data_IF_675188975523
#
_entry.id   IF_675188975523
#
_cell.length_a   1.000
_cell.length_b   1.000
_cell.length_c   1.000
_cell.angle_alpha   90.00
_cell.angle_beta   90.00
_cell.angle_gamma   90.00
#
_symmetry.space_group_name_H-M   'P 1'
#
loop_
_entity.id
_entity.type
_entity.pdbx_description
1 polymer ?
#
# COMPACT_ATOMS: atom_id res chain seq x y z
N UNK A 1 68.04 0.81 13.43
CA UNK A 1 68.32 1.04 11.78
C UNK A 1 67.15 0.66 10.93
N UNK A 2 66.23 1.66 11.60
CA UNK A 2 64.95 1.57 10.25
C UNK A 2 64.61 2.01 9.25
N UNK A 3 64.80 1.34 8.13
CA UNK A 3 65.08 1.89 6.51
C UNK A 3 63.05 2.14 6.09
N UNK A 4 63.40 3.00 6.07
CA UNK A 4 61.79 3.82 5.62
C UNK A 4 61.46 3.72 4.08
N UNK A 5 60.85 2.56 3.71
CA UNK A 5 60.67 2.65 2.10
C UNK A 5 59.51 3.37 1.53
N UNK A 6 60.08 4.37 1.31
CA UNK A 6 58.72 5.64 0.56
C UNK A 6 58.02 5.17 -0.98
N UNK A 7 57.47 4.81 -0.27
CA UNK A 7 56.48 4.75 -2.03
C UNK A 7 56.22 5.73 -3.05
N UNK A 8 56.35 5.68 -4.18
CA UNK A 8 56.31 6.91 -5.12
C UNK A 8 54.83 7.48 -5.40
N UNK A 9 54.39 8.50 -4.93
CA UNK A 9 53.26 9.31 -5.77
C UNK A 9 52.52 8.57 -6.91
N UNK A 10 53.73 8.50 -7.69
CA UNK A 10 53.09 8.14 -9.06
C UNK A 10 52.35 6.69 -9.48
N UNK A 11 52.53 5.97 -8.30
CA UNK A 11 51.79 4.42 -8.48
C UNK A 11 50.68 4.48 -8.34
N UNK A 12 49.65 5.46 -7.69
CA UNK A 12 48.53 5.55 -6.66
C UNK A 12 47.56 6.50 -7.92
N UNK A 13 48.33 7.06 -8.99
CA UNK A 13 47.68 7.73 -10.64
C UNK A 13 47.50 6.79 -11.41
N UNK A 14 48.24 5.77 -11.37
CA UNK A 14 48.38 4.93 -12.53
C UNK A 14 47.04 4.00 -12.18
N UNK A 15 46.95 3.29 -10.95
CA UNK A 15 45.90 2.22 -10.07
C UNK A 15 44.14 3.22 -10.46
N UNK A 16 44.10 4.41 -10.16
CA UNK A 16 42.68 4.90 -10.05
C UNK A 16 43.06 5.32 -11.60
N UNK A 17 43.45 5.73 -12.61
CA UNK A 17 42.78 5.66 -13.74
C UNK A 17 42.71 4.44 -14.66
N UNK A 18 43.10 3.11 -14.41
CA UNK A 18 42.86 1.86 -14.55
C UNK A 18 41.45 1.66 -14.16
N UNK A 19 41.08 2.01 -13.06
CA UNK A 19 39.88 1.59 -12.22
C UNK A 19 38.67 2.42 -12.96
N UNK A 20 38.82 3.97 -13.09
CA UNK A 20 37.74 4.53 -14.22
C UNK A 20 37.49 4.01 -15.00
N UNK A 21 38.72 3.62 -16.34
CA UNK A 21 38.34 3.69 -17.46
C UNK A 21 37.89 1.42 -17.35
N UNK A 22 38.24 0.83 -16.87
CA UNK A 22 37.41 -0.39 -16.24
C UNK A 22 36.18 -0.24 -16.19
N UNK A 23 35.64 0.62 -15.54
CA UNK A 23 33.91 1.20 -14.93
C UNK A 23 33.56 1.44 -16.01
N UNK A 24 33.91 2.65 -16.71
CA UNK A 24 33.34 3.28 -18.05
C UNK A 24 33.17 1.93 -18.84
N UNK A 25 34.35 1.41 -19.19
CA UNK A 25 33.91 0.26 -20.49
C UNK A 25 33.33 -0.95 -19.97
N UNK A 26 33.00 -1.36 -18.66
CA UNK A 26 31.70 -1.97 -18.23
C UNK A 26 30.34 -1.54 -18.04
N UNK A 27 30.17 -0.52 -17.87
CA UNK A 27 28.83 0.48 -18.21
C UNK A 27 28.87 0.74 -19.71
N UNK A 28 29.38 0.80 -20.76
CA UNK A 28 29.29 0.92 -21.98
C UNK A 28 29.43 -0.29 -22.99
N UNK A 29 29.57 -1.95 -22.45
CA UNK A 29 29.31 -3.11 -22.67
C UNK A 29 27.99 -3.57 -22.24
N UNK A 30 27.59 -2.98 -21.21
CA UNK A 30 26.30 -3.53 -20.37
C UNK A 30 25.18 -2.66 -21.62
N UNK A 31 25.43 -1.19 -22.01
CA UNK A 31 24.79 -0.81 -22.57
C UNK A 31 24.54 -1.45 -23.95
N UNK A 32 25.57 -1.31 -24.63
CA UNK A 32 25.55 -1.90 -25.55
C UNK A 32 24.93 -3.64 -25.78
N UNK A 33 24.97 -4.26 -25.00
CA UNK A 33 24.41 -5.68 -24.64
C UNK A 33 23.08 -5.51 -24.81
N UNK A 34 22.17 -4.50 -23.71
CA UNK A 34 21.20 -3.79 -23.40
C UNK A 34 20.35 -3.53 -24.72
N UNK A 35 21.02 -2.40 -25.61
CA UNK A 35 20.20 -2.23 -26.95
C UNK A 35 20.55 -2.81 -27.93
N UNK A 36 21.22 -3.87 -28.17
CA UNK A 36 21.32 -5.25 -28.93
C UNK A 36 20.18 -5.69 -28.40
N UNK A 37 19.91 -6.44 -27.14
CA UNK A 37 18.93 -7.33 -26.83
C UNK A 37 17.26 -6.50 -26.87
N UNK A 38 17.09 -5.32 -27.12
CA UNK A 38 16.12 -4.49 -26.61
C UNK A 38 15.54 -3.94 -28.79
N UNK A 39 16.14 -4.29 -29.67
CA UNK A 39 16.27 -4.19 -31.27
C UNK A 39 16.01 -6.21 -31.65
N UNK A 40 16.90 -6.73 -31.14
CA UNK A 40 16.59 -8.47 -31.41
C UNK A 40 14.60 -8.42 -30.83
N UNK A 41 14.60 -7.87 -29.66
CA UNK A 41 12.65 -7.78 -28.98
C UNK A 41 12.03 -7.14 -29.96
N UNK A 42 12.43 -6.07 -30.45
CA UNK A 42 11.85 -5.22 -31.33
C UNK A 42 11.10 -5.88 -32.53
N UNK A 43 12.14 -6.67 -32.91
CA UNK A 43 11.94 -7.40 -34.30
C UNK A 43 11.43 -8.90 -34.21
N UNK A 44 11.47 -9.09 -33.05
CA UNK A 44 10.42 -9.97 -32.46
C UNK A 44 8.95 -10.24 -32.79
N UNK A 45 8.88 -8.78 -32.08
CA UNK A 45 7.70 -8.49 -31.35
C UNK A 45 6.98 -8.52 -33.08
N UNK A 46 6.96 -8.06 -34.36
CA UNK A 46 6.92 -7.99 -35.65
C UNK A 46 5.90 -9.04 -35.49
N UNK A 47 6.72 -10.20 -35.21
CA UNK A 47 5.32 -11.60 -35.05
C UNK A 47 4.63 -11.52 -34.50
N UNK A 48 4.36 -10.63 -33.99
CA UNK A 48 2.55 -10.35 -33.14
C UNK A 48 1.55 -10.04 -34.72
N UNK A 49 1.90 -9.31 -35.33
CA UNK A 49 1.27 -8.84 -36.78
C UNK A 49 1.24 -9.95 -37.54
N UNK A 50 1.84 -11.05 -37.38
CA UNK A 50 1.91 -12.06 -38.72
C UNK A 50 0.61 -12.68 -38.90
N UNK A 51 0.02 -12.68 -40.58
CA UNK A 51 -1.06 -13.43 -40.95
C UNK A 51 -1.42 -14.55 -40.09
N UNK A 52 0.03 -15.42 -40.01
CA UNK A 52 0.07 -16.83 -39.35
C UNK A 52 -0.38 -16.86 -38.35
N UNK A 53 -1.02 -17.67 -37.78
CA UNK A 53 -1.61 -18.12 -36.25
C UNK A 53 -0.27 -18.87 -35.54
N UNK A 54 0.04 -19.79 -36.02
CA UNK A 54 1.34 -20.37 -35.18
C UNK A 54 2.46 -18.92 -35.17
N UNK A 55 2.61 -18.27 -36.19
CA UNK A 55 3.78 -16.99 -35.54
C UNK A 55 3.43 -16.22 -34.66
N UNK A 56 1.94 -15.83 -34.58
CA UNK A 56 1.96 -15.09 -33.36
C UNK A 56 2.06 -15.61 -32.30
N UNK A 57 1.58 -16.83 -32.41
CA UNK A 57 1.72 -17.88 -30.97
C UNK A 57 2.95 -17.86 -30.34
N UNK A 58 3.86 -18.49 -31.56
CA UNK A 58 5.20 -18.18 -30.98
C UNK A 58 6.10 -17.34 -30.25
N UNK A 59 5.47 -16.13 -30.74
CA UNK A 59 5.90 -15.18 -30.55
C UNK A 59 5.97 -14.56 -29.42
N UNK A 60 3.90 -14.26 -29.00
CA UNK A 60 3.61 -14.52 -27.35
C UNK A 60 4.59 -14.98 -26.36
N UNK A 61 4.89 -16.68 -26.61
CA UNK A 61 5.56 -17.50 -25.73
C UNK A 61 7.07 -16.85 -25.77
N UNK A 62 7.50 -16.46 -26.75
CA UNK A 62 9.10 -16.48 -26.74
C UNK A 62 8.80 -14.38 -25.79
N UNK A 63 8.04 -13.80 -26.11
CA UNK A 63 7.82 -12.28 -25.18
C UNK A 63 7.49 -12.65 -23.82
N UNK A 64 6.90 -14.07 -23.68
CA UNK A 64 6.42 -13.72 -21.94
C UNK A 64 7.59 -14.44 -21.64
N UNK A 65 8.36 -15.45 -22.07
CA UNK A 65 10.10 -15.98 -21.35
C UNK A 65 10.66 -14.95 -21.29
N UNK A 66 10.75 -14.09 -22.16
CA UNK A 66 11.82 -12.93 -21.91
C UNK A 66 11.71 -11.75 -20.99
N UNK A 67 10.39 -12.02 -20.21
CA UNK A 67 9.84 -11.21 -19.11
C UNK A 67 10.46 -9.61 -18.92
N UNK A 68 11.09 -9.13 -18.13
CA UNK A 68 11.23 -7.35 -18.17
C UNK A 68 11.66 -7.03 -19.29
N UNK A 69 12.24 -7.30 -19.79
CA UNK A 69 13.06 -6.77 -21.29
C UNK A 69 11.93 -6.46 -22.24
N UNK A 70 10.77 -7.40 -22.48
CA UNK A 70 9.81 -7.61 -22.95
C UNK A 70 9.04 -6.15 -22.87
N UNK A 71 8.57 -5.76 -21.51
CA UNK A 71 7.44 -4.98 -21.50
C UNK A 71 7.90 -3.62 -21.82
N UNK A 72 8.89 -2.66 -22.53
CA UNK A 72 8.62 -2.02 -22.95
C UNK A 72 8.61 -2.01 -24.43
N UNK A 73 8.30 -2.80 -24.92
CA UNK A 73 8.52 -3.54 -26.41
C UNK A 73 7.17 -4.13 -26.78
N UNK A 74 6.22 -4.71 -25.69
CA UNK A 74 5.08 -4.68 -25.24
C UNK A 74 4.20 -3.53 -25.28
N UNK A 75 5.12 -2.41 -24.92
CA UNK A 75 3.74 -1.08 -24.33
C UNK A 75 4.03 -0.66 -25.67
N UNK A 76 4.79 -0.40 -26.55
CA UNK A 76 5.26 -0.06 -28.04
C UNK A 76 4.27 -0.47 -29.03
N UNK A 77 3.94 -1.83 -29.42
CA UNK A 77 3.12 -2.45 -30.05
C UNK A 77 1.60 -2.19 -29.43
N UNK A 78 1.43 -2.53 -28.06
CA UNK A 78 0.27 -2.33 -27.47
C UNK A 78 -0.41 -0.33 -27.50
N UNK A 79 0.92 0.34 -27.95
CA UNK A 79 -0.19 1.80 -28.06
C UNK A 79 -0.09 2.11 -30.18
N UNK A 80 0.65 1.29 -31.14
CA UNK A 80 0.96 1.81 -31.64
C UNK A 80 0.36 0.99 -33.35
N UNK A 81 0.84 -0.88 -32.04
CA UNK A 81 0.63 -1.79 -33.47
C UNK A 81 -0.36 -2.00 -33.77
N UNK A 82 -0.98 -2.86 -35.19
CA UNK A 82 -2.49 -3.34 -35.16
C UNK A 82 -3.42 -3.67 -34.06
N UNK A 83 -4.90 -3.59 -33.94
CA UNK A 83 -5.56 -3.90 -32.91
C UNK A 83 -5.28 -5.28 -32.42
N UNK A 84 -5.06 -6.48 -33.60
CA UNK A 84 -4.72 -7.55 -32.86
C UNK A 84 -3.73 -7.91 -31.84
N UNK A 85 -2.68 -7.12 -32.73
CA UNK A 85 -1.04 -7.10 -32.13
C UNK A 85 -1.12 -6.42 -30.76
N UNK A 86 -1.62 -5.09 -30.53
CA UNK A 86 -2.11 -4.47 -29.12
C UNK A 86 -2.52 -4.95 -28.36
N UNK A 87 -4.21 -6.04 -28.23
CA UNK A 87 -4.77 -6.44 -27.25
C UNK A 87 -4.37 -7.99 -27.01
N UNK A 88 -3.32 -8.53 -28.08
CA UNK A 88 -2.28 -9.68 -27.66
C UNK A 88 -1.30 -9.23 -26.96
N UNK A 89 -0.33 -7.78 -27.04
CA UNK A 89 0.57 -7.44 -25.92
C UNK A 89 -0.09 -7.47 -24.50
N UNK A 90 -1.11 -6.72 -24.35
CA UNK A 90 -1.80 -6.63 -23.18
C UNK A 90 -2.49 -8.09 -22.76
N UNK A 91 -2.23 -8.84 -22.95
CA UNK A 91 -2.21 -10.17 -22.49
C UNK A 91 -0.91 -11.02 -22.32
N UNK A 92 -0.05 -10.40 -23.15
CA UNK A 92 1.57 -10.86 -23.16
C UNK A 92 1.61 -10.04 -21.25
N UNK A 93 1.55 -9.02 -21.22
CA UNK A 93 1.85 -8.28 -19.98
C UNK A 93 0.73 -8.73 -18.99
N UNK A 94 -0.23 -9.09 -19.16
CA UNK A 94 -1.09 -9.75 -18.22
C UNK A 94 -0.15 -11.14 -17.73
N UNK A 95 0.09 -12.17 -18.77
CA UNK A 95 0.92 -13.25 -18.36
C UNK A 95 2.19 -12.87 -17.83
N UNK A 96 2.82 -11.38 -18.19
CA UNK A 96 4.29 -11.71 -17.20
C UNK A 96 4.16 -10.72 -16.00
N UNK A 97 2.98 -10.26 -16.00
CA UNK A 97 2.39 -10.19 -14.19
C UNK A 97 1.70 -11.26 -13.03
N UNK A 98 1.21 -11.80 -14.04
CA UNK A 98 0.62 -13.18 -13.30
C UNK A 98 1.70 -14.36 -12.36
N UNK A 99 2.83 -14.55 -13.83
CA UNK A 99 3.47 -15.72 -13.99
C UNK A 99 5.24 -15.16 -13.25
N UNK A 100 5.20 -13.73 -13.26
CA UNK A 100 6.57 -13.57 -13.10
C UNK A 100 6.61 -14.29 -11.29
N UNK A 101 7.85 -14.69 -11.22
CA UNK A 101 8.24 -15.09 -9.87
C UNK A 101 9.09 -13.80 -9.07
N UNK A 102 8.06 -13.53 -8.14
CA UNK A 102 8.62 -12.39 -6.96
C UNK A 102 9.91 -12.75 -6.42
N UNK A 103 10.11 -13.85 -6.58
CA UNK A 103 11.82 -14.10 -5.85
C UNK A 103 13.03 -14.20 -6.74
N UNK A 104 12.65 -14.11 -7.58
CA UNK A 104 13.71 -14.22 -9.12
C UNK A 104 13.38 -12.73 -10.11
N UNK A 105 12.87 -12.33 -10.37
CA UNK A 105 12.67 -10.58 -11.27
C UNK A 105 11.36 -10.04 -10.87
N UNK A 106 11.33 -9.59 -9.36
CA UNK A 106 10.77 -8.44 -9.13
C UNK A 106 10.19 -7.22 -10.42
N UNK A 107 11.44 -6.84 -10.83
CA UNK A 107 11.25 -5.86 -11.75
C UNK A 107 10.49 -6.24 -12.87
N UNK A 108 10.50 -7.17 -13.40
CA UNK A 108 9.59 -8.02 -14.49
C UNK A 108 7.83 -7.36 -14.09
N UNK A 109 7.31 -8.26 -13.30
CA UNK A 109 5.84 -7.92 -12.33
C UNK A 109 5.77 -6.25 -12.23
N UNK A 110 7.00 -5.66 -11.53
CA UNK A 110 6.42 -4.04 -11.80
C UNK A 110 6.46 -3.76 -12.53
N UNK A 111 7.26 -3.51 -13.71
CA UNK A 111 7.05 -3.22 -15.00
C UNK A 111 5.97 -3.82 -16.11
N UNK A 112 5.30 -4.64 -15.57
CA UNK A 112 4.36 -5.20 -16.29
C UNK A 112 2.95 -4.12 -15.84
N UNK A 113 2.84 -4.49 -14.34
CA UNK A 113 1.97 -3.44 -13.58
C UNK A 113 1.78 -2.46 -13.81
N UNK A 114 3.09 -2.10 -14.00
CA UNK A 114 3.10 -0.10 -14.29
C UNK A 114 2.21 -0.12 -15.92
N UNK A 115 2.97 -1.03 -16.87
CA UNK A 115 2.73 -0.99 -18.07
C UNK A 115 0.95 -1.05 -18.36
N UNK A 116 0.32 -2.21 -17.65
CA UNK A 116 -1.41 -2.16 -17.66
C UNK A 116 -1.84 -0.81 -17.55
N UNK A 117 -1.37 -0.49 -16.36
CA UNK A 117 -1.57 0.81 -15.17
C UNK A 117 -1.75 1.74 -16.44
N UNK A 118 -0.64 1.78 -17.35
CA UNK A 118 -0.78 2.80 -18.59
C UNK A 118 -1.77 3.05 -19.14
N UNK A 119 -1.73 1.74 -19.73
CA UNK A 119 -2.76 1.16 -20.65
C UNK A 119 -3.89 1.56 -20.49
N UNK A 120 -4.40 1.69 -19.27
CA UNK A 120 -5.53 1.92 -19.39
C UNK A 120 -6.47 3.26 -19.82
N UNK A 121 -5.14 4.19 -19.42
CA UNK A 121 -5.30 5.48 -20.31
C UNK A 121 -5.21 5.77 -21.76
N UNK A 122 -4.80 4.37 -22.10
CA UNK A 122 -4.71 4.88 -23.52
C UNK A 122 -5.82 5.35 -24.40
N UNK A 123 -5.46 6.16 -25.55
CA UNK A 123 -6.50 6.92 -26.45
C UNK A 123 -7.27 5.65 -27.31
N UNK A 124 -6.70 4.30 -27.22
CA UNK A 124 -7.45 3.57 -28.21
C UNK A 124 -8.68 2.11 -26.99
N UNK A 125 -9.50 2.33 -27.01
CA UNK A 125 -10.83 2.14 -26.09
C UNK A 125 -10.51 0.27 -26.13
N UNK A 126 -10.10 -0.65 -26.91
CA UNK A 126 -10.17 -2.01 -26.82
C UNK A 126 -9.06 -2.06 -25.68
N UNK A 127 -7.73 -1.53 -26.21
CA UNK A 127 -6.81 -1.61 -25.38
C UNK A 127 -6.48 -1.12 -23.25
N UNK A 128 -7.25 -0.32 -23.67
CA UNK A 128 -7.66 0.27 -22.49
C UNK A 128 -8.41 -0.57 -21.93
N UNK A 129 -9.45 -0.74 -22.39
CA UNK A 129 -10.52 -1.99 -21.39
C UNK A 129 -10.02 -2.94 -21.33
N UNK A 130 -9.18 -3.77 -22.24
CA UNK A 130 -8.39 -5.15 -21.96
C UNK A 130 -7.33 -4.95 -21.03
N UNK A 131 -6.68 -4.15 -20.40
CA UNK A 131 -6.14 -3.57 -19.63
C UNK A 131 -6.43 -3.79 -18.57
N UNK A 132 -7.48 -2.75 -18.31
CA UNK A 132 -8.56 -2.62 -16.93
C UNK A 132 -9.75 -3.94 -16.71
N UNK A 133 -9.79 -4.92 -17.29
CA UNK A 133 -10.01 -6.11 -17.25
C UNK A 133 -9.04 -7.06 -16.52
N UNK A 134 -7.30 -6.67 -17.30
CA UNK A 134 -6.37 -7.73 -16.58
C UNK A 134 -6.18 -6.97 -15.24
N UNK A 135 -6.28 -5.88 -14.59
CA UNK A 135 -5.76 -5.57 -13.30
C UNK A 135 -7.12 -6.02 -12.59
N UNK A 136 -8.06 -6.13 -13.00
CA UNK A 136 -9.35 -6.34 -12.14
C UNK A 136 -9.28 -7.74 -11.61
N UNK A 137 -9.11 -8.42 -12.60
CA UNK A 137 -8.94 -9.86 -12.87
C UNK A 137 -8.19 -10.20 -11.84
N UNK A 138 -6.96 -9.67 -11.40
CA UNK A 138 -5.93 -10.01 -10.34
C UNK A 138 -5.75 -9.02 -9.50
N UNK A 139 -6.75 -8.81 -9.20
CA UNK A 139 -6.92 -7.50 -8.01
C UNK A 139 -5.91 -8.28 -7.01
N UNK A 140 -6.68 -9.44 -6.22
CA UNK A 140 -5.79 -9.97 -5.15
C UNK A 140 -4.59 -9.88 -5.12
N UNK A 141 -3.52 -9.90 -6.14
CA UNK A 141 -2.33 -10.21 -6.37
C UNK A 141 -2.06 -8.48 -6.27
N UNK A 142 -2.55 -7.71 -6.90
CA UNK A 142 -2.40 -5.90 -7.03
C UNK A 142 -2.75 -5.56 -5.53
N UNK A 143 -3.68 -5.97 -4.68
CA UNK A 143 -3.63 -5.81 -2.97
C UNK A 143 -2.54 -6.44 -2.70
N UNK A 144 -2.31 -7.69 -2.55
CA UNK A 144 -1.40 -8.26 -1.29
C UNK A 144 0.13 -7.54 -1.74
N UNK A 145 0.50 -6.82 -3.05
CA UNK A 145 1.59 -6.31 -3.27
C UNK A 145 1.46 -4.79 -2.90
N UNK A 146 0.25 -4.05 -3.17
CA UNK A 146 0.05 -2.57 -2.56
C UNK A 146 0.51 -2.72 -1.15
N UNK A 147 -0.29 -3.62 -0.69
CA UNK A 147 -0.12 -3.60 1.33
C UNK A 147 1.12 -4.01 1.51
N UNK A 148 2.21 -5.13 0.92
CA UNK A 148 3.24 -5.22 1.17
C UNK A 148 4.25 -4.27 1.18
N UNK A 149 3.95 -3.34 -0.13
CA UNK A 149 4.66 -1.69 -0.39
C UNK A 149 4.57 -1.23 0.77
N UNK A 150 3.28 -1.01 1.13
CA UNK A 150 2.49 0.22 2.59
C UNK A 150 3.13 -0.26 3.52
N UNK A 151 3.11 -1.67 4.05
CA UNK A 151 3.95 -2.09 5.20
C UNK A 151 5.22 -1.98 5.55
N UNK A 152 5.74 -1.95 4.16
CA UNK A 152 8.00 -1.45 4.19
C UNK A 152 7.80 0.10 4.54
N UNK A 153 7.08 0.77 3.95
CA UNK A 153 6.43 2.25 4.36
C UNK A 153 6.07 2.69 6.08
N UNK A 154 5.68 1.92 6.86
CA UNK A 154 5.71 1.46 7.93
C UNK A 154 4.00 2.19 8.11
N UNK A 155 3.44 2.00 6.96
CA UNK A 155 1.42 2.05 6.92
C UNK A 155 1.22 0.37 7.89
N UNK A 156 -0.07 0.65 8.44
CA UNK A 156 -0.58 -0.63 8.94
C UNK A 156 -1.82 -0.96 8.85
N UNK A 157 -1.67 -1.59 7.97
CA UNK A 157 -3.03 -3.03 6.98
C UNK A 157 -4.04 -3.50 8.03
N UNK A 158 -5.41 -3.45 8.09
CA UNK A 158 -5.90 -4.23 9.55
C UNK A 158 -7.30 -5.06 8.19
N UNK A 159 -7.26 -6.23 8.87
CA UNK A 159 -8.08 -7.30 7.94
C UNK A 159 -8.73 -7.53 8.72
N UNK A 160 -10.20 -8.11 8.26
CA UNK A 160 -11.30 -8.49 9.05
C UNK A 160 -12.32 -7.58 8.62
N UNK A 161 -13.88 -8.04 9.80
CA UNK A 161 -14.92 -6.97 9.37
C UNK A 161 -14.30 -5.49 9.90
N UNK A 162 -15.26 -4.45 9.73
CA UNK A 162 -15.21 -3.39 10.13
C UNK A 162 -15.56 -3.42 11.63
N UNK A 163 -16.67 -3.94 12.40
CA UNK A 163 -16.91 -4.28 13.56
C UNK A 163 -15.63 -4.25 14.65
N UNK A 164 -14.99 -5.09 14.05
CA UNK A 164 -13.59 -5.53 14.96
C UNK A 164 -12.79 -4.00 15.12
N UNK A 165 -12.39 -3.55 13.77
CA UNK A 165 -11.71 -2.37 14.32
C UNK A 165 -12.45 -1.16 14.72
N UNK A 166 -13.88 -1.07 15.15
CA UNK A 166 -14.22 -0.09 15.68
C UNK A 166 -15.29 0.63 14.81
N UNK A 167 -15.47 0.66 13.87
CA UNK A 167 -15.60 1.52 12.59
C UNK A 167 -16.93 1.88 12.23
N UNK A 168 -18.07 0.78 12.55
CA UNK A 168 -19.13 0.73 11.87
C UNK A 168 -20.40 1.56 13.03
N UNK A 169 -20.89 2.38 12.58
CA UNK A 169 -21.93 3.13 12.47
C UNK A 169 -23.64 2.69 12.05
N UNK A 170 -23.78 1.69 11.02
CA UNK A 170 -24.76 1.63 10.17
C UNK A 170 -25.27 0.05 9.90
N UNK A 171 -24.34 -0.86 10.62
CA UNK A 171 -24.74 -2.09 10.31
C UNK A 171 -25.21 -3.34 11.55
N UNK A 172 -26.37 -2.58 11.97
CA UNK A 172 -26.96 -4.22 12.42
C UNK A 172 -27.83 -5.04 11.53
N UNK A 173 -26.75 -5.75 10.37
CA UNK A 173 -26.92 -6.45 9.26
C UNK A 173 -26.45 -8.05 9.73
N UNK A 174 -26.87 -9.18 10.27
CA UNK A 174 -26.41 -10.39 10.53
C UNK A 174 -24.85 -10.56 9.70
N UNK A 175 -23.88 -10.88 10.70
CA UNK A 175 -22.83 -11.49 10.11
C UNK A 175 -23.03 -12.74 9.01
N UNK A 176 -23.07 -12.35 8.02
CA UNK A 176 -22.93 -13.60 7.32
C UNK A 176 -21.25 -14.06 7.26
N UNK A 177 -20.89 -14.78 7.67
CA UNK A 177 -20.00 -15.64 8.05
C UNK A 177 -18.84 -15.93 6.30
N UNK A 178 -18.09 -15.20 5.98
CA UNK A 178 -17.66 -15.75 4.35
C UNK A 178 -17.31 -17.23 4.53
N UNK A 179 -17.69 -17.91 3.71
CA UNK A 179 -17.24 -18.75 3.34
C UNK A 179 -15.66 -19.65 3.75
N UNK A 180 -15.55 -20.02 4.28
CA UNK A 180 -14.26 -20.96 4.72
C UNK A 180 -13.66 -21.27 3.64
N UNK A 181 -12.83 -21.21 3.17
CA UNK A 181 -11.91 -21.71 1.76
C UNK A 181 -11.20 -22.55 2.72
N UNK A 182 -11.25 -23.95 2.58
CA UNK A 182 -10.47 -24.67 2.47
C UNK A 182 -9.16 -25.40 1.76
N UNK A 183 -8.92 -24.49 1.09
CA UNK A 183 -8.17 -24.81 0.03
C UNK A 183 -6.62 -24.70 0.50
N UNK A 184 -6.24 -23.97 1.79
CA UNK A 184 -4.93 -23.90 2.80
C UNK A 184 -4.07 -22.87 2.79
N UNK A 185 -4.55 -22.05 1.53
CA UNK A 185 -3.62 -20.62 1.39
C UNK A 185 -3.74 -19.95 2.36
N UNK A 186 -2.18 -19.74 3.21
CA UNK A 186 -2.71 -18.58 4.87
C UNK A 186 -3.19 -17.32 4.09
N UNK A 187 -2.92 -16.86 2.80
CA UNK A 187 -2.87 -15.59 2.33
C UNK A 187 -4.37 -15.20 2.60
N UNK A 188 -5.30 -16.06 2.38
CA UNK A 188 -7.26 -16.23 1.90
C UNK A 188 -7.33 -16.32 3.63
N UNK A 189 -6.69 -16.05 4.64
CA UNK A 189 -7.73 -16.39 6.06
C UNK A 189 -7.34 -14.70 6.60
N UNK A 190 -6.90 -14.21 6.17
CA UNK A 190 -6.76 -12.83 6.33
C UNK A 190 -7.99 -12.02 6.54
N UNK A 191 -9.39 -12.26 6.03
CA UNK A 191 -9.78 -11.41 5.47
C UNK A 191 -10.12 -10.20 4.51
N UNK A 192 -11.30 -9.36 4.77
CA UNK A 192 -10.82 -8.05 3.23
C UNK A 192 -10.22 -7.07 4.18
N UNK A 193 -9.28 -6.37 3.30
CA UNK A 193 -9.37 -4.88 3.81
C UNK A 193 -9.84 -4.03 4.23
N UNK A 194 -10.07 -3.60 5.14
CA UNK A 194 -10.46 -2.79 5.77
C UNK A 194 -10.03 -1.13 5.90
N UNK A 195 -9.30 -1.34 6.94
CA UNK A 195 -8.50 -0.14 7.39
C UNK A 195 -7.44 -0.28 6.98
N UNK A 196 -6.74 1.15 6.41
CA UNK A 196 -5.27 1.21 6.59
C UNK A 196 -4.96 2.54 6.99
N UNK A 197 -3.98 2.63 7.96
CA UNK A 197 -3.83 3.64 9.02
C UNK A 197 -2.03 4.03 8.62
N UNK A 198 -1.91 5.46 8.05
CA UNK A 198 -0.49 5.96 7.89
C UNK A 198 -0.07 7.26 8.63
N UNK A 199 1.01 6.96 9.55
CA UNK A 199 1.05 7.43 10.69
C UNK A 199 2.75 8.61 10.36
N UNK A 200 2.90 9.16 11.68
CA UNK A 200 4.15 9.66 11.72
C UNK A 200 5.46 9.00 11.12
N UNK A 201 5.11 7.58 11.44
CA UNK A 201 6.27 6.85 10.87
C UNK A 201 6.41 5.94 9.47
N UNK A 202 5.17 6.77 8.86
CA UNK A 202 5.73 7.09 7.15
C UNK A 202 6.59 7.09 6.53
N UNK A 203 7.22 6.84 5.74
CA UNK A 203 8.48 7.02 5.00
C UNK A 203 7.92 6.71 3.89
N UNK A 204 6.93 6.44 3.22
CA UNK A 204 6.98 5.97 1.62
C UNK A 204 6.57 8.22 1.08
N UNK A 205 6.30 9.07 2.15
CA UNK A 205 6.17 10.16 1.87
C UNK A 205 4.53 10.49 0.65
N UNK A 206 4.73 11.30 -0.24
CA UNK A 206 3.46 11.34 -1.01
C UNK A 206 3.55 10.31 -2.46
N UNK A 207 5.01 9.61 -2.40
CA UNK A 207 4.80 8.79 -3.70
C UNK A 207 4.27 7.24 -3.19
N UNK A 208 4.19 7.35 -1.86
CA UNK A 208 3.86 5.93 -1.28
C UNK A 208 2.57 6.06 -1.22
N UNK A 209 1.78 7.32 -1.27
CA UNK A 209 -0.15 7.16 -1.55
C UNK A 209 0.17 6.88 -3.04
N UNK A 210 0.52 6.57 -3.92
CA UNK A 210 0.50 5.74 -5.25
C UNK A 210 0.28 4.15 -4.78
N UNK A 211 0.74 3.67 -3.75
CA UNK A 211 0.27 2.30 -3.99
C UNK A 211 -1.48 2.33 -3.08
N UNK A 212 -1.33 3.19 -2.06
CA UNK A 212 -2.78 3.06 -1.50
C UNK A 212 -3.76 3.56 -2.54
N UNK A 213 -3.57 4.26 -3.67
CA UNK A 213 -4.58 4.10 -4.80
C UNK A 213 -4.44 3.07 -5.44
N UNK A 214 -3.80 1.75 -5.40
CA UNK A 214 -4.08 0.57 -6.15
C UNK A 214 -5.03 -0.37 -5.23
N UNK A 215 -5.41 0.36 -4.21
CA UNK A 215 -6.43 -0.27 -3.25
C UNK A 215 -8.04 0.15 -3.63
N UNK A 216 -8.54 -0.37 -4.73
CA UNK A 216 -9.50 0.32 -5.14
C UNK A 216 -10.61 -0.11 -3.91
N UNK A 217 -11.16 -1.00 -3.42
CA UNK A 217 -11.65 -2.07 -2.54
C UNK A 217 -11.36 -1.09 -0.57
N UNK A 218 -10.54 -0.20 -0.69
CA UNK A 218 -10.44 -0.10 0.44
C UNK A 218 -11.25 0.77 1.21
N UNK A 219 -11.83 1.19 2.07
CA UNK A 219 -13.40 1.58 2.72
C UNK A 219 -12.86 3.13 3.59
N UNK A 220 -11.88 2.68 4.61
CA UNK A 220 -11.55 3.63 5.32
C UNK A 220 -9.80 3.83 5.69
N UNK A 221 -9.40 4.95 5.62
CA UNK A 221 -7.98 5.30 5.71
C UNK A 221 -7.75 6.28 7.00
N UNK A 222 -6.93 5.84 7.74
CA UNK A 222 -6.79 6.93 9.05
C UNK A 222 -5.19 7.77 8.73
N UNK A 223 -5.78 8.75 8.20
CA UNK A 223 -4.05 10.04 8.55
C UNK A 223 -4.05 10.82 9.82
N UNK A 224 -2.88 9.93 10.50
CA UNK A 224 -2.89 10.13 11.68
C UNK A 224 -1.45 11.73 11.64
N UNK A 225 -2.02 12.94 12.34
CA UNK A 225 -1.21 13.58 12.50
C UNK A 225 0.35 13.72 13.15
N UNK A 226 0.88 14.38 12.19
CA UNK A 226 2.06 14.17 11.75
C UNK A 226 2.76 13.47 10.47
N UNK A 227 1.74 12.59 10.04
CA UNK A 227 2.25 12.26 8.83
C UNK A 227 2.71 12.69 7.43
N UNK A 228 3.75 12.40 6.87
CA UNK A 228 4.83 13.19 6.28
C UNK A 228 4.18 12.82 4.83
N UNK A 229 3.09 13.88 4.52
CA UNK A 229 2.39 13.73 3.12
C UNK A 229 1.95 14.79 3.12
N UNK A 230 1.52 15.29 1.74
CA UNK A 230 0.78 16.67 1.30
C UNK A 230 -0.85 16.62 1.32
N UNK A 231 -0.92 17.96 2.03
CA UNK A 231 -2.70 17.88 1.82
C UNK A 231 -3.41 17.89 0.43
N UNK A 232 -2.13 17.80 -1.04
CA UNK A 232 -2.55 17.72 -2.38
C UNK A 232 -2.37 16.25 -2.61
N UNK A 233 -1.56 15.80 -2.02
CA UNK A 233 -1.49 14.02 -2.35
C UNK A 233 -2.46 13.30 -1.71
N UNK A 234 -3.45 14.00 -0.55
CA UNK A 234 -4.03 13.34 0.26
C UNK A 234 -5.66 13.46 -1.03
N UNK A 235 -5.73 14.79 -1.63
CA UNK A 235 -6.83 15.05 -2.42
C UNK A 235 -6.85 14.50 -3.53
N UNK A 236 -5.60 13.51 -3.84
CA UNK A 236 -5.34 12.89 -5.15
C UNK A 236 -5.40 11.86 -4.73
N UNK A 237 -5.39 11.16 -4.28
CA UNK A 237 -5.81 9.60 -2.91
C UNK A 237 -7.79 9.57 -2.85
N UNK A 238 -8.09 10.56 -2.27
CA UNK A 238 -9.39 10.86 -2.43
C UNK A 238 -10.20 10.94 -3.87
N UNK A 239 -9.30 11.09 -4.85
CA UNK A 239 -9.94 11.48 -5.81
C UNK A 239 -9.72 10.56 -6.68
N UNK A 240 -8.77 9.36 -6.33
CA UNK A 240 -8.59 8.20 -7.16
C UNK A 240 -9.49 6.92 -6.59
N UNK A 241 -9.35 6.46 -5.39
CA UNK A 241 -10.71 5.53 -5.11
C UNK A 241 -11.48 6.36 -3.89
N UNK A 242 -13.35 6.39 -5.34
CA UNK A 242 -14.35 6.46 -5.00
C UNK A 242 -15.17 6.28 -3.66
N UNK A 243 -15.61 7.09 -3.09
CA UNK A 243 -15.87 6.17 -1.49
C UNK A 243 -14.93 6.07 -0.54
N UNK A 244 -13.51 6.21 -0.66
CA UNK A 244 -12.43 6.03 0.28
C UNK A 244 -13.06 7.68 1.33
N UNK A 245 -13.03 6.71 2.76
CA UNK A 245 -12.94 7.47 4.05
C UNK A 245 -11.90 7.64 4.05
N UNK A 246 -11.40 8.92 4.24
CA UNK A 246 -10.28 9.58 4.85
C UNK A 246 -10.32 10.48 6.38
N UNK A 247 -10.23 9.47 7.24
CA UNK A 247 -10.39 10.21 8.89
C UNK A 247 -9.13 10.54 8.97
N UNK A 248 -8.66 12.16 9.68
CA UNK A 248 -7.74 12.52 10.07
C UNK A 248 -7.90 11.87 12.01
N UNK A 249 -6.73 11.87 11.97
CA UNK A 249 -6.50 11.48 13.61
C UNK A 249 -5.64 12.04 14.80
N UNK A 250 -5.68 12.18 15.92
CA UNK A 250 -4.53 12.72 16.78
C UNK A 250 -3.73 11.98 16.77
N UNK A 251 -2.70 12.26 17.23
CA UNK A 251 -1.15 10.83 17.15
C UNK A 251 -1.35 10.35 18.47
N UNK A 252 -2.10 10.29 19.57
CA UNK A 252 -2.49 9.68 20.67
C UNK A 252 -3.83 8.78 20.31
N UNK A 253 -3.84 7.74 20.82
CA UNK A 253 -4.51 6.86 21.02
C UNK A 253 -5.13 6.38 22.36
N UNK A 254 -6.25 5.73 22.60
CA UNK A 254 -7.42 6.00 23.84
C UNK A 254 -7.17 4.02 23.65
N UNK A 255 -7.27 3.83 22.78
CA UNK A 255 -7.54 2.19 22.25
C UNK A 255 -9.21 1.78 22.79
N UNK A 256 -10.49 2.27 22.30
CA UNK A 256 -11.71 2.31 22.52
C UNK A 256 -12.37 1.87 21.58
N UNK A 257 -13.67 1.36 21.61
CA UNK A 257 -14.67 1.13 20.58
C UNK A 257 -15.71 1.86 21.48
N UNK A 258 -17.08 2.53 20.90
CA UNK A 258 -17.85 3.11 20.97
C UNK A 258 -19.50 2.66 20.58
N UNK A 259 -19.98 2.76 21.65
CA UNK A 259 -21.11 2.37 21.25
C UNK A 259 -22.25 3.99 20.94
N UNK A 260 -23.07 4.06 20.02
CA UNK A 260 -23.66 5.04 19.12
C UNK A 260 -24.67 5.33 20.79
N UNK A 261 -24.42 6.35 21.37
CA UNK A 261 -25.42 7.00 22.88
C UNK A 261 -26.54 6.85 22.01
N UNK A 262 -27.59 5.89 23.16
CA UNK A 262 -29.27 5.70 22.95
C UNK A 262 -29.17 6.95 23.93
N UNK A 263 -29.85 7.56 23.77
CA UNK A 263 -30.25 8.61 24.52
C UNK A 263 -29.61 10.61 24.46
N UNK A 264 -30.09 11.31 25.57
CA UNK A 264 -29.78 12.42 25.30
C UNK A 264 -28.38 12.99 26.66
N UNK A 265 -27.86 11.61 27.06
CA UNK A 265 -26.82 11.85 28.37
C UNK A 265 -25.48 11.81 27.61
N UNK A 266 -24.82 13.06 28.41
CA UNK A 266 -23.53 13.78 27.80
C UNK A 266 -22.80 12.29 28.41
N UNK A 267 -21.48 12.17 27.30
CA UNK A 267 -20.51 11.13 28.06
C UNK A 267 -20.07 9.76 26.78
N UNK A 268 -18.88 9.89 26.90
CA UNK A 268 -18.37 8.77 25.65
C UNK A 268 -18.81 7.36 26.39
N UNK A 269 -19.59 6.81 25.76
CA UNK A 269 -19.65 5.16 26.49
C UNK A 269 -19.07 4.36 25.68
N UNK A 270 -18.06 3.42 26.68
CA UNK A 270 -16.80 2.60 26.28
C UNK A 270 -18.00 0.92 25.64
N UNK A 271 -17.79 0.50 24.26
CA UNK A 271 -18.28 -0.58 23.91
C UNK A 271 -17.37 -1.72 24.76
N UNK A 272 -16.21 -1.30 23.98
CA UNK A 272 -14.96 -2.48 24.17
C UNK A 272 -13.34 -1.75 24.58
N UNK A 273 -12.18 -2.00 25.27
CA UNK A 273 -11.37 -1.59 25.52
C UNK A 273 -10.70 -3.00 24.75
N UNK A 274 -9.57 -1.62 23.96
CA UNK A 274 -8.51 -2.85 23.17
C UNK A 274 -7.36 -3.40 23.89
N UNK A 275 -6.92 -4.56 24.18
CA UNK A 275 -5.80 -4.96 25.24
C UNK A 275 -4.76 -4.60 24.56
N UNK A 276 -3.83 -4.01 25.49
CA UNK A 276 -2.63 -3.66 25.36
C UNK A 276 -2.58 -1.93 25.25
N UNK A 277 -3.81 -0.83 24.93
CA UNK A 277 -3.84 -0.22 24.55
C UNK A 277 -4.37 0.70 25.97
N UNK A 278 -4.27 1.81 26.11
CA UNK A 278 -3.90 3.49 26.74
C UNK A 278 -5.37 2.85 27.54
N UNK A 279 -6.30 2.78 27.60
CA UNK A 279 -7.46 2.96 28.20
C UNK A 279 -7.57 1.55 29.12
N UNK A 280 -7.06 0.13 28.25
CA UNK A 280 -7.25 -1.31 28.98
C UNK A 280 -6.00 -1.14 30.01
N UNK A 281 -4.97 -0.54 29.95
CA UNK A 281 -3.70 -0.81 30.65
C UNK A 281 -4.57 0.40 32.12
N UNK A 282 -5.10 1.16 31.59
CA UNK A 282 -5.66 2.42 32.63
C UNK A 282 -6.71 1.86 33.51
N UNK A 283 -7.34 0.52 33.25
CA UNK A 283 -8.42 -0.21 33.82
C UNK A 283 -9.84 0.21 33.78
N UNK A 284 -9.43 0.98 32.57
CA UNK A 284 -10.79 1.18 31.49
C UNK A 284 -11.64 -0.40 31.54
N UNK A 285 -13.38 -0.20 31.07
CA UNK A 285 -13.73 -1.81 31.12
C UNK A 285 -15.03 -0.89 29.96
N UNK A 286 -15.93 -2.16 29.59
CA UNK A 286 -17.34 -1.85 28.74
C UNK A 286 -18.01 -1.62 29.92
N UNK A 287 -18.88 -0.08 29.47
CA UNK A 287 -19.74 -0.01 29.54
C UNK A 287 -19.66 1.62 30.80
N UNK A 288 -18.21 1.26 30.88
CA UNK A 288 -17.63 3.25 31.83
C UNK A 288 -18.07 3.96 31.00
N UNK A 289 -18.75 4.78 31.08
CA UNK A 289 -18.32 6.57 30.29
C UNK A 289 -18.04 7.36 30.89
N UNK A 290 -17.12 8.21 29.91
CA UNK A 290 -16.00 9.01 29.92
C UNK A 290 -17.25 10.47 30.06
N UNK A 291 -16.91 11.15 30.97
CA UNK A 291 -17.38 12.17 31.37
C UNK A 291 -16.63 12.85 31.28
N UNK A 292 -15.39 13.44 31.32
CA UNK A 292 -14.21 14.18 31.60
C UNK A 292 -13.18 13.46 30.72
N UNK A 293 -12.54 14.40 30.29
CA UNK A 293 -10.73 13.58 29.85
C UNK A 293 -9.96 15.37 29.73
N UNK A 294 -9.39 15.08 30.57
CA UNK A 294 -8.26 16.12 31.42
C UNK A 294 -8.87 17.45 31.81
N UNK A 295 -9.14 18.28 31.40
CA UNK A 295 -9.84 19.52 31.83
C UNK A 295 -11.44 19.72 30.92
N UNK A 296 -11.23 19.38 30.22
CA UNK A 296 -12.71 19.14 29.45
C UNK A 296 -14.18 18.31 29.62
N UNK A 297 -14.87 18.50 29.62
CA UNK A 297 -16.04 17.14 29.50
C UNK A 297 -16.15 16.83 27.74
N UNK A 298 -16.79 15.97 28.34
CA UNK A 298 -16.86 15.08 27.24
C UNK A 298 -18.16 15.00 26.89
N UNK A 299 -18.81 15.73 25.56
CA UNK A 299 -20.76 15.33 25.27
C UNK A 299 -20.74 14.09 24.52
N UNK A 300 -19.81 13.65 23.97
CA UNK A 300 -19.78 12.18 23.20
C UNK A 300 -18.77 11.81 22.41
N UNK A 301 -18.57 10.78 21.50
CA UNK A 301 -17.31 10.26 20.70
C UNK A 301 -16.33 10.78 20.50
N UNK A 302 -16.88 12.00 19.63
CA UNK A 302 -16.55 12.39 18.54
C UNK A 302 -15.85 13.64 19.38
N UNK A 303 -16.53 13.83 20.38
CA UNK A 303 -15.50 15.38 20.85
C UNK A 303 -14.59 14.54 21.65
N UNK A 304 -14.12 13.29 22.31
CA UNK A 304 -13.07 12.83 22.83
C UNK A 304 -12.41 12.51 21.79
N UNK A 305 -12.82 12.42 20.54
CA UNK A 305 -11.61 11.88 18.79
C UNK A 305 -11.16 13.58 18.86
N UNK A 306 -12.04 14.45 19.01
CA UNK A 306 -11.49 15.86 19.00
C UNK A 306 -10.27 16.18 19.91
N UNK A 307 -10.46 15.81 21.17
CA UNK A 307 -9.63 16.47 22.44
C UNK A 307 -8.01 15.35 22.35
N UNK A 308 -8.40 14.21 22.12
CA UNK A 308 -7.20 13.34 21.32
C UNK A 308 -6.03 14.15 20.54
N UNK A 309 -6.62 14.56 19.76
CA UNK A 309 -5.75 15.77 18.48
C UNK A 309 -4.61 16.79 19.95
N UNK A 310 -5.45 16.97 20.92
CA UNK A 310 -4.04 18.12 21.75
C UNK A 310 -2.98 17.42 22.33
N UNK A 311 -2.73 15.38 22.67
CA UNK A 311 -2.52 14.61 23.10
C UNK A 311 -1.84 14.36 21.96
N UNK A 312 -0.03 13.65 22.85
CA UNK A 312 1.01 13.01 22.23
C UNK A 312 0.56 11.59 23.01
N UNK A 313 1.66 10.64 22.31
CA UNK A 313 1.30 8.92 22.42
C UNK A 313 2.41 9.64 24.42
N UNK A 314 2.03 9.00 24.81
CA UNK A 314 2.98 8.77 26.36
C UNK A 314 2.04 10.02 27.74
N UNK A 315 1.44 11.16 27.53
CA UNK A 315 0.48 11.95 28.14
C UNK A 315 -0.10 10.63 28.89
N UNK A 316 0.11 11.67 29.88
CA UNK A 316 -0.84 11.09 31.24
C UNK A 316 -1.94 12.19 31.64
N UNK A 317 -3.43 11.76 31.33
CA UNK A 317 -4.23 12.16 31.03
C UNK A 317 -5.19 12.03 32.26
N UNK A 318 -5.80 12.66 33.33
CA UNK A 318 -7.00 11.96 34.39
C UNK A 318 -8.42 12.41 33.42
N UNK A 319 -8.77 11.00 33.58
CA UNK A 319 -10.07 10.77 32.84
C UNK A 319 -11.36 10.63 34.16
N UNK A 320 -12.16 11.17 34.29
CA UNK A 320 -13.22 10.91 34.71
C UNK A 320 -14.05 10.20 34.09
N UNK A 321 -14.86 8.72 34.74
CA UNK A 321 -15.82 7.78 34.21
C UNK A 321 -16.37 7.93 35.03
N UNK A 322 -17.85 7.75 34.61
CA UNK A 322 -19.03 6.99 35.29
C UNK A 322 -19.20 5.42 35.18
N UNK A 323 -18.83 4.67 36.20
CA UNK A 323 -19.20 3.26 36.33
C UNK A 323 -19.98 2.64 37.98
N UNK A 324 -21.03 2.23 37.05
CA UNK A 324 -22.05 1.31 38.09
C UNK A 324 -22.44 2.65 38.81
N UNK A 325 -22.58 3.99 38.39
CA UNK A 325 -23.19 5.04 39.29
C UNK A 325 -22.47 5.87 40.08
N UNK A 326 -21.26 5.31 39.83
CA UNK A 326 -20.19 6.02 40.85
C UNK A 326 -18.90 6.77 40.07
N UNK A 327 -18.87 8.01 40.54
CA UNK A 327 -17.62 8.63 39.21
C UNK A 327 -16.32 8.11 39.83
N UNK A 328 -15.12 8.05 39.22
CA UNK A 328 -14.29 7.61 39.46
C UNK A 328 -13.24 8.48 38.36
N UNK A 329 -11.92 8.82 38.87
CA UNK A 329 -10.86 9.62 38.22
C UNK A 329 -9.83 8.52 38.31
N UNK A 330 -9.46 7.97 36.67
CA UNK A 330 -8.86 7.47 36.62
C UNK A 330 -7.24 8.23 35.36
N UNK A 331 -5.97 7.47 36.07
CA UNK A 331 -4.73 8.41 35.28
C UNK A 331 -4.92 7.24 33.77
N UNK A 332 -4.78 8.05 32.62
CA UNK A 332 -4.61 7.06 31.35
C UNK A 332 -3.23 7.57 30.73
N UNK A 333 -2.09 6.88 30.54
CA UNK A 333 -1.13 7.19 29.64
C UNK A 333 -1.74 6.75 28.23
N UNK A 334 -1.43 7.18 27.06
CA UNK A 334 -1.62 7.67 25.98
C UNK A 334 -0.97 6.56 25.31
N UNK A 335 -1.55 5.98 24.05
CA UNK A 335 -0.45 4.93 23.59
C UNK A 335 -0.13 5.62 21.99
N UNK A 336 0.59 5.51 21.32
CA UNK A 336 0.55 6.02 19.90
C UNK A 336 -0.38 4.57 19.06
N UNK A 337 0.08 4.97 17.26
CA UNK A 337 -0.78 3.97 16.70
C UNK A 337 0.26 3.00 15.56
N UNK A 338 1.07 2.22 16.60
CA UNK A 338 1.99 1.47 15.93
C UNK A 338 1.73 0.30 15.72
#
# INVERSE_FOLDING_TARGET
MFVRRTVSPAAYLTSLLILSAISAAHCAADDRATVSSSVALREMARGLESPAFKVREATSERLINAQAPAVPVLLAVAKEGNLEAAVRSVGILEQIYVSGDVKRDGTAIDGAEFGLEELTLSGRPSVADRADIALESHYDIRERRAVAEIERFHGVAKFGPIDELGNNWNQRINPVQPPVDRTGDASKDKGELTLLIVGPKWTGGDEGLKQIARLKRLHVLYHIQGCPVSDEAIARLRSAIPGLEIQVRGAAKLGITHIGSIGSEKGCIVDRVQEGEAAANAGLRSQDRIVRFGDHEVDDFYALVDLLHNYKPGDVVETVILRDDVMKTVPVTLTGWD
#
